data_IF_031983553441
#
_entry.id   IF_031983553441
#
_cell.length_a   1.000
_cell.length_b   1.000
_cell.length_c   1.000
_cell.angle_alpha   90.00
_cell.angle_beta   90.00
_cell.angle_gamma   90.00
#
_symmetry.space_group_name_H-M   'P 1'
#
loop_
_entity.id
_entity.type
_entity.pdbx_description
1 polymer ?
#
# COMPACT_ATOMS: atom_id res chain seq x y z
N UNK A 1 -16.60 24.48 18.27
CA UNK A 1 -15.51 24.10 17.97
C UNK A 1 -14.93 22.86 18.00
N UNK A 2 -14.29 22.29 16.99
CA UNK A 2 -14.04 20.45 17.51
C UNK A 2 -13.63 20.37 18.67
N UNK A 3 -14.30 19.02 19.15
CA UNK A 3 -13.40 18.89 19.74
C UNK A 3 -12.24 17.73 19.71
N UNK A 4 -11.10 17.74 20.20
CA UNK A 4 -10.05 16.61 20.11
C UNK A 4 -10.56 14.88 20.41
N UNK A 5 -10.11 14.63 19.41
CA UNK A 5 -10.27 12.99 18.96
C UNK A 5 -9.91 11.96 20.55
N UNK A 6 -10.13 11.42 20.70
CA UNK A 6 -10.05 10.43 22.01
C UNK A 6 -8.86 9.58 21.40
N UNK A 7 -7.44 9.39 22.41
CA UNK A 7 -6.67 8.54 21.75
C UNK A 7 -6.09 7.48 21.42
N UNK A 8 -7.52 6.56 21.82
CA UNK A 8 -7.99 5.57 21.49
C UNK A 8 -8.54 5.38 19.78
N UNK A 9 -8.81 6.44 19.44
CA UNK A 9 -9.73 6.77 18.11
C UNK A 9 -8.96 7.50 17.07
N UNK A 10 -7.53 7.73 17.52
CA UNK A 10 -6.02 8.00 16.72
C UNK A 10 -5.47 6.76 16.48
N UNK A 11 -5.17 6.33 14.93
CA UNK A 11 -4.77 5.28 14.31
C UNK A 11 -3.64 5.85 14.69
N UNK A 12 -2.56 4.74 14.43
CA UNK A 12 -1.26 4.73 15.01
C UNK A 12 -0.87 5.14 13.42
N UNK A 13 0.57 5.07 12.85
CA UNK A 13 1.45 5.17 11.67
C UNK A 13 1.37 3.83 11.35
N UNK A 14 1.93 2.91 12.22
CA UNK A 14 2.30 1.69 12.21
C UNK A 14 0.88 0.84 12.03
N UNK A 15 -0.23 1.13 12.70
CA UNK A 15 -1.35 0.42 12.30
C UNK A 15 -2.09 0.78 10.85
N UNK A 16 -1.78 1.72 10.15
CA UNK A 16 -2.02 2.05 9.04
C UNK A 16 -1.28 1.96 8.33
N UNK A 17 0.36 1.78 8.31
CA UNK A 17 1.02 1.08 7.46
C UNK A 17 0.64 -0.41 7.51
N UNK A 18 0.40 -1.28 8.51
CA UNK A 18 -0.26 -2.72 8.42
C UNK A 18 -1.34 -2.83 7.59
N UNK A 19 -2.50 -2.13 7.99
CA UNK A 19 -3.56 -2.36 7.41
C UNK A 19 -3.40 -2.06 5.75
N UNK A 20 -2.80 -1.09 5.42
CA UNK A 20 -2.70 -1.13 3.68
C UNK A 20 -1.83 -1.89 3.36
N UNK A 21 -0.90 -2.43 3.72
CA UNK A 21 0.36 -3.37 3.47
C UNK A 21 -0.54 -5.11 3.40
N UNK A 22 -1.69 -4.86 3.79
CA UNK A 22 -2.52 -5.77 4.28
C UNK A 22 -3.40 -6.34 2.57
N UNK A 23 -4.18 -5.04 2.59
CA UNK A 23 -5.06 -4.43 1.65
C UNK A 23 -4.58 -4.61 0.22
N UNK A 24 -3.39 -3.88 -0.01
CA UNK A 24 -2.21 -3.92 -1.69
C UNK A 24 -1.99 -5.23 -1.33
N UNK A 25 -1.71 -6.06 -0.91
CA UNK A 25 -1.02 -7.60 -1.02
C UNK A 25 -2.13 -8.55 -1.37
N UNK A 26 -3.68 -8.29 -0.71
CA UNK A 26 -4.98 -8.62 -1.32
C UNK A 26 -5.36 -8.65 -2.66
N UNK A 27 -4.98 -7.44 -3.17
CA UNK A 27 -5.69 -6.73 -4.52
C UNK A 27 -4.84 -7.50 -5.34
N UNK A 28 -3.55 -7.60 -5.04
CA UNK A 28 -2.83 -8.19 -5.76
C UNK A 28 -2.35 -9.01 -6.20
N UNK A 29 -2.78 -10.26 -5.36
CA UNK A 29 -3.22 -11.20 -5.00
C UNK A 29 -4.38 -11.85 -6.38
N UNK A 30 -5.44 -10.86 -5.39
CA UNK A 30 -6.59 -10.69 -6.64
C UNK A 30 -6.93 -10.64 -8.11
N UNK A 31 -5.51 -9.67 -8.78
CA UNK A 31 -5.29 -9.10 -9.67
C UNK A 31 -4.80 -10.44 -10.60
N UNK A 32 -3.71 -10.53 -10.07
CA UNK A 32 -2.90 -12.12 -10.91
C UNK A 32 -4.01 -13.25 -10.72
N UNK A 33 -4.26 -13.76 -9.87
CA UNK A 33 -5.80 -14.83 -10.04
C UNK A 33 -6.43 -14.99 -11.28
N UNK A 34 -6.40 -13.46 -11.34
CA UNK A 34 -7.59 -13.22 -12.30
C UNK A 34 -6.78 -12.96 -13.83
N UNK A 35 -5.49 -12.95 -13.93
CA UNK A 35 -4.00 -13.38 -15.15
C UNK A 35 -4.42 -11.61 -15.37
N UNK A 36 -4.74 -10.53 -15.17
CA UNK A 36 -4.60 -9.18 -15.50
C UNK A 36 -3.26 -8.58 -15.26
N UNK A 37 -2.03 -8.91 -14.17
CA UNK A 37 -1.35 -9.07 -14.18
C UNK A 37 -0.79 -10.21 -13.80
N UNK A 38 1.03 -9.83 -13.96
CA UNK A 38 1.98 -10.70 -13.48
C UNK A 38 3.25 -10.44 -12.65
N UNK A 39 3.74 -11.16 -11.86
CA UNK A 39 4.73 -11.22 -11.04
C UNK A 39 5.59 -10.51 -11.39
N UNK A 40 6.26 -10.64 -12.91
CA UNK A 40 6.95 -10.30 -13.38
C UNK A 40 6.74 -8.35 -13.67
N UNK A 41 5.45 -8.30 -14.39
CA UNK A 41 5.21 -6.74 -14.64
C UNK A 41 5.14 -6.32 -13.39
N UNK A 42 4.56 -6.55 -12.19
CA UNK A 42 4.79 -5.60 -10.95
C UNK A 42 6.07 -5.80 -10.37
N UNK A 43 6.85 -6.44 -10.65
CA UNK A 43 8.29 -6.41 -10.03
C UNK A 43 9.18 -5.54 -10.84
N UNK A 44 8.88 -5.34 -11.78
CA UNK A 44 9.95 -4.26 -13.05
C UNK A 44 9.17 -2.89 -12.76
N UNK A 45 7.39 -2.87 -12.80
CA UNK A 45 6.45 -1.41 -12.12
C UNK A 45 7.30 -1.05 -10.91
N UNK A 46 7.43 -1.92 -9.56
CA UNK A 46 8.15 -1.41 -8.43
C UNK A 46 9.51 -0.74 -8.65
N UNK A 47 10.40 -1.65 -9.42
CA UNK A 47 11.71 -0.65 -9.89
C UNK A 47 11.76 0.39 -10.22
N UNK A 48 10.69 0.39 -11.40
CA UNK A 48 10.80 1.56 -12.43
C UNK A 48 10.30 3.26 -10.83
N UNK A 49 9.08 2.87 -10.17
CA UNK A 49 8.80 3.79 -9.15
C UNK A 49 10.34 3.87 -7.97
N UNK A 50 10.72 3.45 -7.57
CA UNK A 50 11.68 3.07 -6.52
C UNK A 50 13.24 3.92 -7.21
N UNK A 51 13.45 4.04 -8.76
CA UNK A 51 14.20 5.01 -8.97
C UNK A 51 13.62 6.20 -9.52
N UNK A 52 12.49 6.15 -9.95
CA UNK A 52 11.54 7.92 -10.17
C UNK A 52 11.23 8.34 -8.64
N UNK A 53 11.18 7.84 -7.36
CA UNK A 53 11.36 8.53 -6.16
C UNK A 53 12.47 8.30 -5.77
N UNK A 54 13.84 8.15 -5.97
CA UNK A 54 15.02 8.36 -5.19
C UNK A 54 15.83 9.29 -6.46
N UNK A 55 15.29 9.65 -7.29
CA UNK A 55 15.68 10.77 -8.43
C UNK A 55 15.15 11.94 -8.13
N UNK A 56 14.19 12.45 -6.75
CA UNK A 56 13.60 13.68 -6.54
C UNK A 56 14.19 14.39 -5.36
#
# INVERSE_FOLDING_TARGET
>A
MAKPLDAKEIVTTDEIVITNMVEISALIELLMEKGIITQNELMERCKKLRNEMGNR
#
